data_IF_796723222107
#
_entry.id   IF_796723222107
#
_cell.length_a   1.000
_cell.length_b   1.000
_cell.length_c   1.000
_cell.angle_alpha   90.00
_cell.angle_beta   90.00
_cell.angle_gamma   90.00
#
_symmetry.space_group_name_H-M   'P 1'
#
loop_
_entity.id
_entity.type
_entity.pdbx_description
1 polymer ?
#
# COMPACT_ATOMS: atom_id res chain seq x y z
N UNK A 1 -6.82 -29.51 26.76
CA UNK A 1 -8.36 -29.25 26.24
C UNK A 1 -8.68 -27.74 27.14
N UNK A 2 -8.57 -27.04 26.41
CA UNK A 2 -9.15 -25.28 26.45
C UNK A 2 -10.13 -25.25 25.35
N UNK A 3 -11.38 -24.87 25.88
CA UNK A 3 -12.93 -24.58 24.98
C UNK A 3 -12.43 -23.31 24.72
N UNK A 4 -11.90 -22.56 23.14
CA UNK A 4 -12.40 -21.36 23.11
C UNK A 4 -13.61 -20.89 22.69
N UNK A 5 -14.54 -19.92 23.55
CA UNK A 5 -15.47 -19.16 22.72
C UNK A 5 -15.78 -18.57 22.08
N UNK A 6 -16.22 -18.70 20.47
CA UNK A 6 -16.59 -17.65 19.58
C UNK A 6 -17.42 -16.72 20.19
N UNK A 7 -17.31 -14.96 20.39
CA UNK A 7 -18.12 -14.52 20.80
C UNK A 7 -18.71 -13.27 19.56
N UNK A 8 -19.49 -13.93 18.90
CA UNK A 8 -20.56 -13.16 17.92
C UNK A 8 -21.13 -11.83 18.47
N UNK A 9 -20.56 -10.96 17.84
CA UNK A 9 -21.02 -9.36 18.48
C UNK A 9 -21.68 -9.12 17.46
N UNK A 10 -23.34 -8.93 17.61
CA UNK A 10 -24.41 -8.55 16.88
C UNK A 10 -24.36 -7.19 17.83
N UNK A 11 -24.10 -6.02 16.34
CA UNK A 11 -24.33 -4.84 16.55
C UNK A 11 -25.81 -4.62 15.72
N UNK A 12 -26.66 -4.12 16.32
CA UNK A 12 -28.00 -3.30 16.31
C UNK A 12 -27.53 -2.01 16.32
N UNK A 13 -27.70 -1.31 14.97
CA UNK A 13 -27.79 0.44 14.34
C UNK A 13 -29.25 0.87 14.24
N UNK A 14 -29.72 1.43 15.46
CA UNK A 14 -31.46 1.86 14.93
C UNK A 14 -30.61 2.76 14.55
N UNK A 15 -31.48 4.11 13.51
CA UNK A 15 -31.48 5.01 12.71
C UNK A 15 -32.81 5.75 13.27
N UNK A 16 -32.79 6.67 14.41
CA UNK A 16 -33.94 7.39 14.47
C UNK A 16 -33.85 8.59 13.06
N UNK A 17 -34.57 8.82 12.25
CA UNK A 17 -34.96 10.12 11.15
C UNK A 17 -35.35 11.24 12.03
N UNK A 18 -35.04 12.03 11.87
CA UNK A 18 -35.56 13.40 12.17
C UNK A 18 -35.68 14.15 11.07
N UNK A 19 -37.01 14.41 10.56
CA UNK A 19 -37.27 15.05 9.77
C UNK A 19 -38.07 16.41 10.04
N UNK A 20 -36.93 17.64 9.41
CA UNK A 20 -37.79 19.17 9.71
C UNK A 20 -37.91 19.43 8.70
N UNK A 21 -39.31 20.61 8.63
CA UNK A 21 -39.55 20.93 7.76
C UNK A 21 -39.56 22.42 7.27
N UNK A 22 -39.09 22.38 5.64
CA UNK A 22 -38.30 23.75 5.86
C UNK A 22 -39.55 25.21 4.87
N UNK A 23 -39.69 25.89 5.77
CA UNK A 23 -40.48 26.56 5.01
C UNK A 23 -40.06 27.77 3.86
N UNK A 24 -40.93 27.91 2.81
CA UNK A 24 -40.82 28.51 2.08
C UNK A 24 -40.64 30.28 2.11
N UNK A 25 -39.76 30.61 1.68
CA UNK A 25 -39.66 32.03 1.63
C UNK A 25 -39.45 32.61 -0.12
N UNK A 26 -40.21 32.51 -0.82
CA UNK A 26 -40.15 33.15 -1.79
C UNK A 26 -39.40 34.68 -2.22
N UNK A 27 -38.29 34.73 -2.72
CA UNK A 27 -37.65 36.12 -4.05
C UNK A 27 -37.70 35.97 -4.86
N UNK A 28 -38.44 36.93 -5.47
CA UNK A 28 -38.16 37.40 -7.14
C UNK A 28 -37.20 37.79 -7.76
N UNK A 29 -36.28 37.69 -8.85
CA UNK A 29 -35.75 38.41 -10.07
C UNK A 29 -34.09 38.24 -9.19
N UNK A 30 -33.77 38.32 -10.62
CA UNK A 30 -32.60 38.29 -11.45
C UNK A 30 -32.49 37.45 -12.42
N UNK A 31 -33.10 37.93 -13.55
CA UNK A 31 -33.08 36.97 -15.33
C UNK A 31 -31.58 37.49 -15.85
N UNK A 32 -30.50 37.35 -15.53
CA UNK A 32 -29.44 37.36 -16.89
C UNK A 32 -27.85 36.60 -16.04
N UNK A 33 -28.04 35.39 -16.75
CA UNK A 33 -26.40 35.06 -16.72
C UNK A 33 -26.16 34.03 -17.51
N UNK A 34 -25.77 33.72 -19.03
CA UNK A 34 -25.56 32.86 -19.84
C UNK A 34 -25.42 31.34 -19.17
N UNK A 35 -25.99 30.91 -19.22
CA UNK A 35 -25.68 29.47 -18.87
C UNK A 35 -24.89 29.24 -19.82
N UNK A 36 -23.88 28.73 -19.02
CA UNK A 36 -22.49 27.85 -19.14
C UNK A 36 -23.01 26.46 -19.47
N UNK A 37 -23.44 25.36 -20.09
CA UNK A 37 -23.43 24.26 -19.84
C UNK A 37 -22.92 23.52 -19.02
N UNK A 38 -23.16 23.10 -18.86
CA UNK A 38 -22.44 22.13 -17.10
C UNK A 38 -21.24 20.78 -17.87
N UNK A 39 -20.62 21.27 -17.42
CA UNK A 39 -19.06 20.87 -17.35
C UNK A 39 -19.34 19.34 -16.94
N UNK A 40 -19.60 18.32 -17.82
CA UNK A 40 -19.85 16.74 -17.90
C UNK A 40 -18.95 16.65 -17.09
N UNK A 41 -18.08 16.36 -15.59
CA UNK A 41 -17.22 15.75 -15.28
C UNK A 41 -17.60 13.97 -15.58
N UNK A 42 -17.23 13.92 -16.64
CA UNK A 42 -16.73 12.55 -17.11
C UNK A 42 -16.30 11.70 -16.37
N UNK A 43 -16.51 10.92 -14.97
CA UNK A 43 -15.69 9.95 -14.43
C UNK A 43 -14.80 9.17 -14.94
N UNK A 44 -13.83 8.96 -15.19
CA UNK A 44 -13.10 7.81 -15.87
C UNK A 44 -13.83 6.61 -15.28
N UNK A 45 -13.97 5.82 -16.20
CA UNK A 45 -14.49 4.51 -16.01
C UNK A 45 -14.08 4.00 -14.41
N UNK A 46 -14.08 3.16 -13.86
CA UNK A 46 -13.57 2.54 -12.39
C UNK A 46 -12.98 1.26 -13.34
N UNK A 47 -13.46 0.65 -13.98
CA UNK A 47 -13.01 -1.03 -14.38
C UNK A 47 -12.03 -0.41 -15.35
N UNK A 48 -11.47 1.11 -16.36
CA UNK A 48 -10.25 0.98 -16.62
C UNK A 48 -9.05 1.36 -15.69
N UNK A 49 -9.44 1.47 -14.79
CA UNK A 49 -8.44 1.75 -13.43
C UNK A 49 -7.82 0.17 -13.05
N UNK A 50 -8.67 -0.53 -12.94
CA UNK A 50 -8.62 -1.61 -12.29
C UNK A 50 -8.17 -2.70 -13.20
N UNK A 51 -8.25 -2.62 -14.87
CA UNK A 51 -7.23 -3.37 -15.62
C UNK A 51 -6.30 -2.77 -15.52
N UNK A 52 -5.91 -1.47 -15.73
CA UNK A 52 -4.25 -1.05 -15.89
C UNK A 52 -3.61 -1.35 -14.28
N UNK A 53 -4.32 -1.50 -13.21
CA UNK A 53 -3.53 -1.61 -11.90
C UNK A 53 -3.27 -3.07 -12.15
N UNK A 54 -4.29 -4.29 -12.29
CA UNK A 54 -3.82 -5.73 -12.46
C UNK A 54 -2.44 -5.88 -13.82
N UNK A 55 -2.58 -5.17 -15.12
CA UNK A 55 -1.55 -5.06 -15.78
C UNK A 55 -0.44 -5.07 -15.63
N UNK A 56 -0.11 -3.84 -15.18
CA UNK A 56 0.86 -3.67 -13.79
C UNK A 56 1.80 -4.43 -12.90
N UNK A 57 0.45 -4.77 -12.40
CA UNK A 57 1.28 -6.37 -11.36
C UNK A 57 1.73 -7.50 -11.93
N UNK A 58 0.95 -7.33 -12.78
CA UNK A 58 1.12 -8.76 -13.86
C UNK A 58 2.73 -8.95 -14.34
N UNK A 59 3.23 -7.75 -15.11
CA UNK A 59 3.91 -6.95 -15.67
C UNK A 59 5.38 -7.39 -14.74
N UNK A 60 5.47 -7.65 -13.37
CA UNK A 60 6.30 -7.02 -12.48
C UNK A 60 6.71 -8.49 -11.55
N UNK A 61 5.56 -9.27 -11.93
CA UNK A 61 5.25 -10.91 -10.98
C UNK A 61 6.81 -11.18 -10.95
N UNK A 62 7.36 -11.11 -11.93
CA UNK A 62 8.82 -12.16 -12.39
C UNK A 62 10.16 -11.03 -12.66
N UNK A 63 9.76 -9.70 -12.30
CA UNK A 63 10.61 -8.96 -12.72
C UNK A 63 12.05 -8.92 -11.65
N UNK A 64 13.31 -9.56 -12.53
CA UNK A 64 14.22 -9.68 -12.07
C UNK A 64 15.09 -8.40 -11.36
N UNK A 65 14.41 -7.01 -12.22
CA UNK A 65 15.14 -5.61 -11.96
C UNK A 65 14.50 -4.82 -11.63
N UNK A 66 14.24 -3.87 -11.28
CA UNK A 66 13.37 -2.58 -11.40
C UNK A 66 14.11 -1.45 -11.44
N UNK A 67 13.68 -0.66 -12.66
CA UNK A 67 14.21 0.86 -12.48
C UNK A 67 13.64 1.55 -11.49
N UNK A 68 13.97 2.94 -11.14
CA UNK A 68 13.41 3.61 -9.59
C UNK A 68 11.66 4.07 -10.46
N UNK A 69 11.59 4.28 -11.94
CA UNK A 69 10.18 4.44 -12.21
C UNK A 69 9.63 3.37 -12.15
N UNK A 70 10.06 2.15 -12.70
CA UNK A 70 8.86 0.67 -12.15
C UNK A 70 8.87 0.39 -10.91
N UNK A 71 9.63 0.73 -10.12
CA UNK A 71 9.71 0.67 -8.69
C UNK A 71 8.41 1.93 -8.12
N UNK A 72 8.56 2.43 -8.74
CA UNK A 72 7.22 3.81 -8.16
C UNK A 72 6.08 3.43 -8.63
N UNK A 73 5.84 2.75 -9.91
CA UNK A 73 4.25 2.25 -10.75
C UNK A 73 4.14 1.01 -10.06
N UNK A 74 5.31 0.05 -9.76
CA UNK A 74 4.58 -0.48 -8.85
C UNK A 74 4.20 -0.64 -7.58
N UNK A 75 4.92 0.28 -6.52
CA UNK A 75 4.24 0.73 -5.52
C UNK A 75 2.68 1.63 -5.31
N UNK A 76 2.45 2.30 -6.44
CA UNK A 76 1.27 3.24 -6.67
C UNK A 76 0.13 2.08 -7.30
N UNK A 77 0.99 1.05 -8.21
CA UNK A 77 -0.48 0.04 -8.27
C UNK A 77 -1.03 -1.05 -7.67
N UNK A 78 0.40 -1.42 -6.03
CA UNK A 78 -0.24 -1.69 -4.96
C UNK A 78 -0.87 -1.05 -4.34
N UNK A 79 -0.84 0.27 -3.85
CA UNK A 79 -1.85 1.22 -3.11
C UNK A 79 -1.05 2.22 -2.36
N UNK A 80 0.14 2.61 -2.42
CA UNK A 80 0.84 3.19 -2.02
C UNK A 80 0.52 4.71 -2.64
N UNK A 81 0.14 5.47 -1.57
CA UNK A 81 -0.26 7.38 -2.28
C UNK A 81 0.72 8.24 -1.25
N UNK A 82 0.91 9.60 -1.60
CA UNK A 82 1.24 10.46 -1.32
C UNK A 82 2.51 10.02 0.10
N UNK A 83 2.49 10.76 1.20
CA UNK A 83 3.20 10.66 1.85
C UNK A 83 3.83 8.50 2.48
N UNK A 84 2.81 8.12 2.14
CA UNK A 84 3.37 6.77 2.04
C UNK A 84 3.71 5.77 0.69
N UNK A 85 3.25 6.15 0.18
CA UNK A 85 4.66 6.33 -1.41
C UNK A 85 5.58 6.49 -1.41
N UNK A 86 6.18 7.80 -0.83
CA UNK A 86 7.18 8.44 -0.68
C UNK A 86 8.32 7.84 0.33
N UNK A 87 7.63 7.18 1.60
CA UNK A 87 8.41 6.55 2.45
C UNK A 87 8.37 4.82 2.26
N UNK A 88 7.68 4.20 1.30
CA UNK A 88 8.17 3.29 0.79
C UNK A 88 8.93 3.06 -0.36
N UNK A 89 8.94 4.13 -1.22
CA UNK A 89 10.14 4.40 -1.81
C UNK A 89 11.55 4.27 -1.31
N UNK A 90 11.36 5.19 -0.21
CA UNK A 90 12.91 5.44 0.40
C UNK A 90 12.94 4.18 1.25
N UNK A 91 12.46 3.83 1.78
CA UNK A 91 12.32 2.29 2.26
C UNK A 91 13.01 1.22 1.62
N UNK A 92 12.42 1.04 0.27
CA UNK A 92 12.64 -0.10 -0.69
C UNK A 92 14.34 0.39 -1.72
N UNK A 93 14.70 1.37 -1.08
CA UNK A 93 15.74 1.78 -1.59
C UNK A 93 17.21 1.81 -0.35
N UNK A 94 16.71 2.15 0.55
CA UNK A 94 17.78 2.25 1.65
C UNK A 94 17.56 0.71 2.32
N UNK A 95 16.63 -0.24 1.95
CA UNK A 95 16.43 -2.06 2.41
C UNK A 95 17.56 -2.51 1.21
N UNK A 96 17.06 -2.67 -0.11
CA UNK A 96 17.79 -3.11 -1.16
C UNK A 96 18.18 -2.41 -1.95
N UNK A 97 17.77 -1.43 -2.47
CA UNK A 97 18.47 -0.60 -3.86
C UNK A 97 16.91 -0.52 -4.50
N UNK A 98 16.12 -1.29 -4.02
CA UNK A 98 15.08 -2.08 -5.06
C UNK A 98 15.24 -2.88 -5.58
N UNK A 99 15.83 -3.71 -5.03
CA UNK A 99 16.04 -5.04 -5.95
C UNK A 99 15.19 -6.16 -5.33
N UNK A 100 14.50 -6.78 -6.73
CA UNK A 100 13.78 -8.12 -6.02
C UNK A 100 14.41 -9.35 -5.68
N UNK A 101 15.36 -9.80 -6.05
CA UNK A 101 16.08 -10.91 -5.64
C UNK A 101 17.47 -10.32 -4.56
N UNK A 102 17.26 -9.25 -4.09
CA UNK A 102 18.32 -8.78 -2.54
C UNK A 102 17.71 -9.93 -1.33
N UNK A 103 18.82 -10.68 -1.16
CA UNK A 103 18.95 -11.24 -0.02
C UNK A 103 20.14 -11.10 1.60
N UNK A 104 19.62 -11.12 2.66
CA UNK A 104 20.60 -11.15 3.51
C UNK A 104 20.41 -12.25 4.71
N UNK A 105 21.24 -13.12 4.66
CA UNK A 105 20.79 -14.44 5.44
C UNK A 105 22.35 -14.35 6.25
N UNK A 106 22.10 -13.20 7.27
CA UNK A 106 23.24 -13.13 8.64
C UNK A 106 22.73 -13.69 9.55
N UNK A 107 23.06 -15.32 9.72
CA UNK A 107 22.56 -15.85 10.92
C UNK A 107 23.09 -15.17 12.30
N UNK A 108 24.32 -14.90 12.48
CA UNK A 108 24.75 -13.46 13.84
C UNK A 108 23.89 -12.67 13.94
N UNK A 109 23.47 -12.30 13.00
CA UNK A 109 22.62 -10.83 13.80
C UNK A 109 21.50 -11.02 13.77
N UNK A 110 20.62 -12.22 13.60
CA UNK A 110 19.77 -12.89 13.15
C UNK A 110 18.91 -12.26 12.13
N UNK A 111 18.86 -12.17 10.84
CA UNK A 111 18.98 -11.42 9.57
C UNK A 111 18.52 -13.06 8.74
N UNK A 112 17.41 -12.99 8.31
CA UNK A 112 16.98 -14.02 7.19
C UNK A 112 16.14 -12.87 6.37
N UNK A 113 16.20 -11.88 5.77
CA UNK A 113 15.34 -11.20 4.80
C UNK A 113 15.43 -11.15 3.55
N UNK A 114 14.24 -11.17 3.03
CA UNK A 114 14.11 -10.98 1.22
C UNK A 114 13.36 -10.27 0.40
N UNK A 115 14.26 -9.42 -0.28
CA UNK A 115 13.26 -9.19 -1.67
C UNK A 115 13.50 -7.69 -1.22
N UNK A 116 12.30 -7.02 -1.68
CA UNK A 116 12.63 -5.00 -2.54
C UNK A 116 12.90 -4.53 -0.80
N UNK A 117 11.99 -4.91 -0.06
CA UNK A 117 11.50 -4.30 1.43
C UNK A 117 12.50 -5.02 2.36
N UNK A 118 13.62 -6.45 2.50
CA UNK A 118 14.17 -7.14 3.13
C UNK A 118 13.02 -7.78 3.95
N UNK A 119 12.00 -8.51 3.80
CA UNK A 119 10.87 -8.91 4.47
C UNK A 119 12.27 -10.36 5.59
N UNK A 120 11.85 -9.97 7.02
CA UNK A 120 13.01 -10.67 7.80
C UNK A 120 11.72 -11.95 8.20
N UNK A 121 12.28 -12.93 7.98
CA UNK A 121 11.72 -14.57 7.95
C UNK A 121 12.48 -15.47 8.74
N UNK A 122 13.51 -14.57 9.94
CA UNK A 122 14.46 -15.72 10.78
C UNK A 122 13.15 -15.82 12.01
N UNK A 123 13.68 -17.55 12.50
CA UNK A 123 13.30 -17.50 13.50
C UNK A 123 11.63 -18.04 13.74
N UNK A 124 10.86 -17.96 14.75
CA UNK A 124 9.14 -17.58 14.44
C UNK A 124 8.80 -16.93 13.88
N UNK A 125 9.53 -15.77 13.44
CA UNK A 125 8.61 -15.12 12.05
C UNK A 125 8.48 -15.35 10.78
N UNK A 126 9.35 -16.62 10.33
CA UNK A 126 9.03 -17.10 9.35
C UNK A 126 7.81 -17.96 9.15
N UNK A 127 7.84 -18.87 9.72
CA UNK A 127 6.37 -19.87 9.87
C UNK A 127 5.36 -18.69 10.16
N UNK A 128 5.20 -17.77 10.83
CA UNK A 128 4.01 -16.44 11.43
C UNK A 128 3.52 -16.23 10.29
N UNK A 129 4.72 -15.50 9.24
CA UNK A 129 4.58 -14.52 7.99
C UNK A 129 3.91 -15.66 6.69
N UNK A 130 4.36 -17.10 7.04
CA UNK A 130 4.19 -18.08 5.63
C UNK A 130 2.70 -18.30 5.97
N UNK A 131 2.20 -18.20 7.00
CA UNK A 131 1.09 -18.94 7.60
C UNK A 131 -0.18 -17.75 7.09
N UNK A 132 0.67 -16.52 8.10
CA UNK A 132 -0.33 -15.33 7.46
C UNK A 132 -0.39 -14.55 6.31
N UNK A 133 0.04 -14.91 5.51
CA UNK A 133 0.63 -14.24 4.22
C UNK A 133 0.18 -15.50 2.74
N UNK A 134 -0.14 -16.69 2.98
CA UNK A 134 -0.67 -17.82 2.41
C UNK A 134 0.51 -17.86 1.47
N UNK A 135 2.07 -18.36 2.16
CA UNK A 135 3.11 -18.85 1.25
C UNK A 135 3.86 -19.93 1.75
N UNK A 136 4.06 -20.77 0.35
CA UNK A 136 4.23 -21.90 0.48
C UNK A 136 5.77 -22.21 0.80
N UNK A 137 6.39 -21.12 0.96
CA UNK A 137 8.24 -20.51 0.62
C UNK A 137 8.49 -19.29 0.83
N UNK A 138 9.48 -18.95 1.53
CA UNK A 138 10.37 -17.78 1.73
C UNK A 138 11.03 -17.29 0.48
N UNK A 139 10.98 -18.18 -0.83
CA UNK A 139 11.63 -17.60 -1.70
C UNK A 139 10.36 -16.83 -2.57
N UNK A 140 9.21 -16.92 -2.39
CA UNK A 140 8.13 -16.27 -2.96
C UNK A 140 8.46 -14.72 -2.38
N UNK A 141 9.07 -14.39 -1.62
CA UNK A 141 9.33 -13.02 -0.89
C UNK A 141 10.39 -12.12 -2.27
N UNK A 142 10.64 -13.25 -3.00
CA UNK A 142 11.63 -12.33 -4.33
C UNK A 142 10.51 -12.01 -5.87
N UNK A 143 9.19 -12.15 -5.68
CA UNK A 143 8.31 -11.69 -6.05
C UNK A 143 8.11 -9.85 -5.69
N UNK A 144 8.47 -9.31 -6.72
CA UNK A 144 8.13 -7.66 -5.98
C UNK A 144 6.53 -7.44 -5.62
N UNK A 145 6.02 -8.05 -6.77
CA UNK A 145 4.60 -7.57 -6.33
C UNK A 145 4.32 -8.39 -4.72
N UNK A 146 4.18 -9.64 -4.61
CA UNK A 146 4.41 -10.15 -3.36
C UNK A 146 4.81 -9.48 -2.13
N UNK A 147 6.19 -9.24 -2.53
CA UNK A 147 6.46 -8.63 -1.38
C UNK A 147 6.21 -7.18 -0.97
N UNK A 148 5.96 -6.39 -1.72
CA UNK A 148 5.43 -5.16 -1.91
C UNK A 148 4.38 -5.15 -1.21
N UNK A 149 3.27 -5.82 -1.79
CA UNK A 149 1.42 -6.60 -1.34
C UNK A 149 1.40 -6.81 -0.05
N UNK A 150 2.65 -7.67 1.17
CA UNK A 150 2.57 -7.92 2.28
C UNK A 150 3.28 -6.70 3.30
N UNK A 151 4.21 -5.81 2.31
CA UNK A 151 4.43 -4.55 3.12
C UNK A 151 3.90 -3.24 2.95
N UNK A 152 2.23 -3.21 2.13
CA UNK A 152 1.91 -2.67 2.54
C UNK A 152 0.72 -3.27 3.54
N UNK A 153 0.47 -4.20 3.72
CA UNK A 153 -0.52 -5.00 4.93
C UNK A 153 0.49 -4.38 6.19
N UNK A 154 1.75 -5.00 6.13
CA UNK A 154 2.35 -4.66 7.42
C UNK A 154 2.32 -3.27 7.93
N UNK A 155 2.62 -2.61 7.09
CA UNK A 155 2.43 -1.47 6.92
C UNK A 155 1.19 -0.30 6.94
N UNK A 156 0.39 -1.22 7.41
CA UNK A 156 -1.39 -0.25 7.01
C UNK A 156 -1.36 0.35 5.86
N UNK A 157 -1.06 0.06 4.85
CA UNK A 157 -0.79 1.30 3.77
C UNK A 157 -0.03 2.07 3.98
N UNK A 158 0.72 1.93 4.95
CA UNK A 158 2.18 3.12 4.66
C UNK A 158 1.88 3.84 6.16
N UNK A 159 1.65 3.62 6.88
CA UNK A 159 0.92 4.46 7.60
C UNK A 159 1.81 4.35 9.51
N UNK A 160 2.28 2.84 9.26
CA UNK A 160 3.12 2.60 10.17
C UNK A 160 4.22 1.64 9.65
N UNK A 161 5.52 2.14 9.98
CA UNK A 161 7.07 1.83 9.42
C UNK A 161 7.49 0.98 10.93
N UNK A 162 6.96 0.95 11.96
CA UNK A 162 7.77 0.82 13.03
C UNK A 162 8.55 -0.65 12.85
N UNK A 163 8.27 -1.71 11.79
CA UNK A 163 8.62 -2.92 11.60
C UNK A 163 10.32 -2.86 10.87
N UNK A 164 10.89 -1.63 10.57
CA UNK A 164 11.69 -1.36 10.23
C UNK A 164 12.19 -0.22 10.52
N UNK A 165 13.72 -0.72 11.08
CA UNK A 165 14.39 0.17 12.02
C UNK A 165 15.23 1.34 11.02
N UNK A 166 15.27 0.65 9.49
CA UNK A 166 16.25 1.49 8.92
C UNK A 166 15.01 3.41 8.54
N UNK A 167 13.87 3.23 9.12
CA UNK A 167 12.70 3.71 8.94
C UNK A 167 13.27 5.53 8.93
N UNK A 168 14.43 5.77 10.71
CA UNK A 168 15.25 6.75 11.31
C UNK A 168 16.27 6.86 10.60
N UNK A 169 16.95 6.17 9.77
CA UNK A 169 18.42 5.72 9.36
C UNK A 169 19.06 7.25 8.23
N UNK A 170 20.13 7.34 8.40
CA UNK A 170 20.82 8.16 7.13
C UNK A 170 20.29 7.91 5.33
N UNK A 171 20.36 6.78 5.35
CA UNK A 171 20.02 6.29 4.49
C UNK A 171 18.81 6.48 3.70
N UNK A 172 17.66 5.96 4.52
CA UNK A 172 15.96 6.06 4.27
C UNK A 172 16.04 7.79 4.17
N UNK A 173 16.59 9.09 4.81
CA UNK A 173 16.59 10.29 4.59
C UNK A 173 16.71 10.73 3.59
N UNK A 174 17.99 10.23 2.73
CA UNK A 174 18.67 10.74 1.82
C UNK A 174 17.96 10.32 0.51
N UNK A 175 17.12 9.14 0.43
CA UNK A 175 16.03 8.21 -0.59
C UNK A 175 15.01 9.13 -0.70
N UNK A 176 13.98 9.61 1.05
CA UNK A 176 12.96 9.95 1.40
C UNK A 176 12.69 11.52 0.43
N UNK A 177 14.06 12.69 0.25
CA UNK A 177 14.88 13.66 0.16
C UNK A 177 14.83 13.31 -1.12
N UNK A 178 15.15 12.16 -2.31
CA UNK A 178 15.50 12.22 -3.26
C UNK A 178 14.27 11.74 -4.32
N UNK A 179 12.88 11.83 -3.55
CA UNK A 179 11.81 11.20 -4.27
C UNK A 179 11.08 11.84 -5.36
N UNK A 180 11.07 11.18 -6.97
CA UNK A 180 10.34 10.00 -6.75
C UNK A 180 11.45 8.79 -6.70
N UNK A 181 12.28 8.72 -6.16
CA UNK A 181 13.30 7.32 -5.79
C UNK A 181 14.54 7.50 -6.77
N UNK A 182 14.70 8.63 -7.84
CA UNK A 182 15.78 8.89 -8.76
C UNK A 182 17.10 8.87 -8.14
N UNK A 183 18.16 7.78 -8.67
CA UNK A 183 19.31 8.16 -8.39
C UNK A 183 20.08 8.95 -8.65
#
# INVERSE_FOLDING_TARGET
>A
MRNIEKKVWLGLLSIVGLVAPFSNSANALDNNLLTKPPVEIVSAPQGAFLVSKDKILKKYENAHKLTDGQLVDLLKAIGFKGNALRSACAIAKAESNGRPFAFNGNAETGDSSYGVFQINMMGELGPDRREKFDLTSNVELFNPVTNSKITFHMTKGGKDWSAWSSVNGPRYQEWYNKYPCKS
#
